data_IF_571533321643
#
_entry.id   IF_571533321643
#
_cell.length_a   1.000
_cell.length_b   1.000
_cell.length_c   1.000
_cell.angle_alpha   90.00
_cell.angle_beta   90.00
_cell.angle_gamma   90.00
#
_symmetry.space_group_name_H-M   'P 1'
#
loop_
_entity.id
_entity.type
_entity.pdbx_description
1 polymer ?
#
# COMPACT_ATOMS: atom_id res chain seq x y z
N UNK A 1 3.43 11.11 -0.21
CA UNK A 1 2.52 11.91 0.24
C UNK A 1 1.36 10.90 1.09
N UNK A 2 1.12 10.52 2.28
CA UNK A 2 0.29 9.85 2.62
C UNK A 2 -1.24 10.72 2.48
N UNK A 3 -2.42 9.86 1.56
CA UNK A 3 -3.85 10.49 2.06
C UNK A 3 -4.81 9.28 2.30
N UNK A 4 -5.69 9.29 2.98
CA UNK A 4 -6.93 8.50 3.55
C UNK A 4 -7.76 8.23 2.60
N UNK A 5 -8.18 7.48 1.98
CA UNK A 5 -9.25 7.21 1.39
C UNK A 5 -10.47 6.94 2.13
N UNK A 6 -10.83 5.94 2.96
CA UNK A 6 -11.94 5.33 3.48
C UNK A 6 -11.39 4.81 4.30
N UNK A 7 -12.45 4.16 5.16
CA UNK A 7 -12.50 3.57 6.61
C UNK A 7 -13.63 2.35 6.47
N UNK A 8 -13.17 1.01 6.82
CA UNK A 8 -13.65 -0.02 7.01
C UNK A 8 -13.96 -1.02 8.06
N UNK A 9 -15.35 -1.57 8.34
CA UNK A 9 -14.95 -2.58 9.34
C UNK A 9 -14.66 -4.12 8.50
N UNK A 10 -13.73 -5.02 9.35
CA UNK A 10 -13.46 -5.85 9.17
C UNK A 10 -14.30 -7.15 9.60
N UNK A 11 -14.20 -8.31 9.09
CA UNK A 11 -14.94 -9.40 9.59
C UNK A 11 -14.99 -9.53 11.56
N UNK A 12 -13.65 -8.91 11.56
CA UNK A 12 -13.36 -9.20 12.82
C UNK A 12 -14.03 -8.04 14.28
N UNK A 13 -14.74 -7.03 13.52
CA UNK A 13 -15.36 -6.05 13.68
C UNK A 13 -14.31 -4.74 14.31
N UNK A 14 -13.13 -5.10 13.85
CA UNK A 14 -12.22 -3.65 13.69
C UNK A 14 -12.33 -2.91 12.72
N UNK A 15 -12.19 -1.54 12.90
CA UNK A 15 -12.27 -1.15 12.26
C UNK A 15 -10.75 -0.01 11.25
N UNK A 16 -10.36 -0.67 10.06
CA UNK A 16 -9.26 -0.50 9.33
C UNK A 16 -9.71 0.95 8.51
N UNK A 17 -8.57 1.71 8.50
CA UNK A 17 -8.30 3.03 7.64
C UNK A 17 -7.69 2.21 6.25
N UNK A 18 -7.97 2.72 5.27
CA UNK A 18 -7.93 2.51 4.19
C UNK A 18 -6.76 4.03 3.34
N UNK A 19 -5.70 4.02 3.07
CA UNK A 19 -4.42 5.28 2.85
C UNK A 19 -3.97 5.09 1.64
N UNK A 20 -3.55 6.03 0.54
CA UNK A 20 -2.60 5.62 -0.27
C UNK A 20 -1.37 6.21 0.09
N UNK A 21 0.17 5.83 -0.41
CA UNK A 21 1.51 6.47 0.37
C UNK A 21 1.74 6.73 -0.93
N UNK A 22 1.44 8.10 -1.83
CA UNK A 22 2.13 8.33 -3.28
C UNK A 22 3.41 8.36 -3.18
N UNK A 23 4.49 8.05 -3.68
CA UNK A 23 5.87 7.73 -3.39
C UNK A 23 6.54 8.54 -4.30
N UNK A 24 7.93 9.22 -4.03
CA UNK A 24 8.34 9.48 -2.71
C UNK A 24 7.76 9.84 -1.48
N UNK A 25 7.76 9.11 0.08
CA UNK A 25 7.17 9.61 0.70
C UNK A 25 8.21 9.62 2.06
N UNK A 26 9.00 10.66 2.88
CA UNK A 26 9.95 10.26 3.63
C UNK A 26 9.35 9.62 5.05
N UNK A 27 8.07 10.69 5.48
CA UNK A 27 7.16 10.34 6.96
C UNK A 27 7.25 8.84 6.44
N UNK A 28 6.59 8.38 5.65
CA UNK A 28 5.95 6.76 5.35
C UNK A 28 7.25 6.07 5.12
N UNK A 29 8.26 5.79 4.57
CA UNK A 29 8.94 5.78 4.23
C UNK A 29 9.64 4.24 5.36
N UNK A 30 9.93 4.83 6.45
CA UNK A 30 9.99 3.95 7.36
C UNK A 30 9.20 2.40 8.15
N UNK A 31 8.01 2.96 7.85
CA UNK A 31 6.64 2.30 8.09
C UNK A 31 6.16 1.45 6.77
N UNK A 32 6.60 2.03 5.66
CA UNK A 32 6.58 0.55 4.51
C UNK A 32 7.79 -0.43 4.54
N UNK A 33 8.94 0.35 4.36
CA UNK A 33 10.15 -0.29 4.68
C UNK A 33 9.86 -1.61 5.74
N UNK A 34 9.88 -1.20 6.63
CA UNK A 34 9.73 -2.14 7.79
C UNK A 34 8.65 -3.38 7.82
N UNK A 35 7.26 -2.74 6.68
CA UNK A 35 6.12 -4.02 6.91
C UNK A 35 6.24 -4.85 5.46
N UNK A 36 7.42 -4.35 4.53
CA UNK A 36 7.86 -5.21 3.58
C UNK A 36 9.29 -5.61 3.72
N UNK A 37 9.47 -5.84 4.45
CA UNK A 37 11.21 -6.15 4.84
C UNK A 37 11.34 -7.75 4.63
N UNK A 38 10.39 -8.49 4.41
CA UNK A 38 10.01 -10.16 4.72
C UNK A 38 10.27 -10.20 3.14
N UNK A 39 10.46 -9.01 2.05
CA UNK A 39 10.94 -9.61 0.64
C UNK A 39 12.35 -10.08 0.42
N UNK A 40 12.37 -10.30 -0.81
CA UNK A 40 13.74 -10.68 -1.45
C UNK A 40 14.37 -9.33 -1.77
N UNK A 41 15.81 -9.53 -1.60
CA UNK A 41 16.41 -8.32 -2.27
C UNK A 41 16.14 -7.63 -3.25
N UNK A 42 16.04 -8.39 -4.35
CA UNK A 42 15.66 -7.46 -5.58
C UNK A 42 14.02 -6.98 -5.68
N UNK A 43 13.30 -6.88 -4.83
CA UNK A 43 12.23 -6.48 -4.53
C UNK A 43 12.36 -5.16 -3.64
N UNK A 44 13.30 -5.45 -2.39
CA UNK A 44 13.35 -4.52 -1.33
C UNK A 44 14.02 -3.56 -1.78
N UNK A 45 15.30 -3.26 -3.08
CA UNK A 45 15.73 -2.24 -3.23
C UNK A 45 14.88 -1.46 -3.86
N UNK A 46 13.73 -1.69 -4.70
CA UNK A 46 12.89 -0.90 -5.59
C UNK A 46 12.14 -0.58 -4.08
N UNK A 47 11.77 -0.98 -3.11
CA UNK A 47 10.53 -0.92 -2.40
C UNK A 47 11.57 0.66 -1.39
N UNK A 48 12.96 0.63 -0.92
CA UNK A 48 13.44 1.14 -0.52
C UNK A 48 14.09 2.40 -1.07
N UNK A 49 14.19 2.52 -2.58
CA UNK A 49 14.75 3.55 -3.05
C UNK A 49 13.29 4.52 -3.16
N UNK A 50 11.73 3.37 -4.16
CA UNK A 50 10.67 4.33 -4.94
C UNK A 50 10.51 5.38 -3.50
N UNK A 51 10.57 5.06 -2.07
CA UNK A 51 9.85 5.68 -0.86
C UNK A 51 10.41 6.98 -0.49
N UNK A 52 11.89 6.73 -0.94
CA UNK A 52 12.68 8.27 -0.71
C UNK A 52 13.16 8.87 -1.76
N UNK A 53 12.90 8.58 -3.09
CA UNK A 53 13.17 9.03 -4.57
C UNK A 53 12.24 8.94 -5.28
N UNK A 54 12.33 9.48 -6.29
CA UNK A 54 11.94 9.22 -8.00
C UNK A 54 12.77 8.58 -8.74
N UNK A 55 12.16 7.53 -9.04
CA UNK A 55 13.34 6.13 -9.64
C UNK A 55 12.92 6.51 -11.73
N UNK A 56 12.21 6.80 -11.87
CA UNK A 56 11.94 7.13 -13.48
C UNK A 56 10.74 7.90 -13.72
N UNK A 57 9.90 7.66 -14.94
CA UNK A 57 8.56 8.33 -15.64
C UNK A 57 7.55 7.33 -14.73
N UNK A 58 7.99 6.43 -14.02
CA UNK A 58 6.80 5.39 -13.23
C UNK A 58 6.49 6.13 -11.63
N UNK A 59 5.28 6.24 -11.55
CA UNK A 59 4.46 6.87 -10.07
C UNK A 59 4.18 5.72 -9.17
N UNK A 60 5.28 5.50 -8.36
CA UNK A 60 4.84 4.12 -7.27
C UNK A 60 3.76 4.48 -5.88
N UNK A 61 2.62 3.53 -6.21
CA UNK A 61 1.45 3.94 -5.25
C UNK A 61 1.28 2.65 -3.90
N UNK A 62 1.58 3.10 -2.64
CA UNK A 62 1.18 1.69 -1.62
C UNK A 62 -0.30 2.34 -1.36
N UNK A 63 -1.10 1.42 -1.44
CA UNK A 63 -2.08 1.41 -0.91
C UNK A 63 -2.42 0.52 0.57
N UNK A 64 -2.45 1.48 1.33
CA UNK A 64 -1.86 0.19 3.22
C UNK A 64 -3.54 0.53 3.73
N UNK A 65 -4.28 -0.54 3.93
CA UNK A 65 -4.64 -0.72 5.40
C UNK A 65 -4.05 -1.02 6.83
N UNK A 66 -4.59 -0.16 7.76
CA UNK A 66 -4.00 0.28 8.80
C UNK A 66 -5.19 0.16 9.97
N UNK A 67 -4.27 -0.56 11.10
CA UNK A 67 -5.16 -0.73 12.56
C UNK A 67 -4.43 0.48 13.80
N UNK A 68 -5.33 1.73 14.00
CA UNK A 68 -4.20 2.45 14.15
C UNK A 68 -3.39 3.11 13.25
N UNK A 69 -2.17 2.74 13.93
CA UNK A 69 -0.54 3.47 13.12
C UNK A 69 0.03 2.00 12.54
N UNK A 70 -1.04 0.65 12.75
CA UNK A 70 0.05 -0.14 12.34
C UNK A 70 -0.90 -0.56 11.14
N UNK A 71 0.09 -0.46 9.99
CA UNK A 71 -0.04 -1.63 8.97
C UNK A 71 -0.16 -3.06 8.85
N UNK A 72 -1.64 -3.49 8.05
CA UNK A 72 -1.67 -4.89 8.56
C UNK A 72 -2.00 -5.46 7.02
N UNK A 73 -2.16 -4.65 6.21
CA UNK A 73 -2.21 -5.12 4.26
C UNK A 73 -1.81 -4.04 3.68
N UNK A 74 -1.03 -4.34 2.29
CA UNK A 74 -0.43 -3.81 1.32
C UNK A 74 -0.78 -4.14 0.06
N UNK A 75 -1.12 -3.04 -1.04
CA UNK A 75 -1.24 -3.33 -2.29
C UNK A 75 -0.12 -2.46 -2.91
N UNK A 76 0.50 -2.71 -3.78
CA UNK A 76 1.98 -1.86 -4.42
C UNK A 76 0.85 -1.67 -6.30
N UNK A 77 0.95 -0.28 -6.46
CA UNK A 77 0.55 -0.46 -8.03
C UNK A 77 2.14 0.66 -8.63
N UNK A 78 2.67 0.18 -9.61
CA UNK A 78 3.47 1.20 -10.50
C UNK A 78 2.89 1.36 -11.76
N UNK A 79 2.63 2.77 -11.75
CA UNK A 79 1.95 2.89 -13.02
C UNK A 79 2.58 3.93 -14.09
N UNK A 80 2.63 4.15 -15.07
CA UNK A 80 2.12 5.18 -16.39
C UNK A 80 1.53 5.34 -16.75
N UNK A 81 0.61 6.76 -17.70
CA UNK A 81 -0.46 6.62 -18.31
C UNK A 81 -1.41 5.91 -18.80
N UNK A 82 -2.22 5.57 -17.72
CA UNK A 82 -3.65 4.62 -17.34
C UNK A 82 -3.19 3.35 -17.34
N UNK A 83 -1.89 3.13 -17.05
CA UNK A 83 -1.22 1.21 -17.28
C UNK A 83 -0.91 1.04 -15.63
N UNK A 84 -1.15 0.39 -14.94
CA UNK A 84 -0.80 -0.34 -13.80
C UNK A 84 -0.14 -1.64 -13.59
N UNK A 85 1.33 -2.04 -12.98
CA UNK A 85 1.84 -3.11 -12.52
C UNK A 85 0.82 -3.28 -10.75
N UNK A 86 0.54 -4.48 -10.68
CA UNK A 86 -0.15 -4.67 -9.70
C UNK A 86 1.19 -5.59 -8.82
N UNK A 87 1.54 -5.14 -7.81
CA UNK A 87 3.17 -6.28 -7.32
C UNK A 87 2.13 -5.83 -5.18
N UNK A 88 3.55 -6.45 -5.15
CA UNK A 88 3.83 -5.92 -3.36
C UNK A 88 2.35 -6.65 -2.51
N UNK A 89 1.42 -7.24 -3.00
CA UNK A 89 0.35 -7.71 -2.32
C UNK A 89 0.83 -8.73 -0.88
N UNK A 90 0.56 -8.02 0.42
CA UNK A 90 0.68 -8.70 1.26
C UNK A 90 -0.48 -8.05 2.29
N UNK A 91 -0.61 -9.28 3.35
CA UNK A 91 -1.46 -9.43 3.91
C UNK A 91 -0.86 -9.98 5.68
N UNK A 92 -0.52 -9.57 6.82
CA UNK A 92 -0.52 -9.91 7.76
C UNK A 92 -0.93 -11.43 8.14
N UNK A 93 -0.46 -12.45 8.59
CA UNK A 93 -0.86 -13.68 8.63
C UNK A 93 -2.27 -13.49 9.47
N UNK A 94 -2.19 -13.19 10.53
CA UNK A 94 -3.09 -12.79 12.28
C UNK A 94 -4.15 -11.97 11.66
N UNK A 95 -4.13 -10.96 10.18
CA UNK A 95 -4.96 -10.11 9.74
C UNK A 95 -5.92 -10.77 8.59
N UNK A 96 -5.38 -11.93 7.98
CA UNK A 96 -5.94 -12.56 6.74
C UNK A 96 -7.01 -12.99 7.26
N UNK A 97 -8.46 -13.81 6.40
CA UNK A 97 -9.29 -13.49 5.97
C UNK A 97 -10.47 -12.87 6.49
N UNK A 98 -9.96 -11.76 7.24
CA UNK A 98 -10.88 -10.66 7.90
C UNK A 98 -11.83 -9.55 6.96
N UNK A 99 -10.82 -9.65 5.49
CA UNK A 99 -11.48 -9.03 4.61
C UNK A 99 -10.83 -7.78 3.86
N UNK A 100 -10.12 -7.50 4.92
CA UNK A 100 -8.52 -6.39 4.68
C UNK A 100 -7.87 -6.06 3.27
N UNK A 101 -7.61 -7.11 2.85
CA UNK A 101 -6.66 -7.10 1.25
C UNK A 101 -8.20 -7.10 -0.09
N UNK A 102 -9.19 -7.36 0.30
CA UNK A 102 -10.24 -7.11 -0.60
C UNK A 102 -10.88 -5.25 -0.79
N UNK A 103 -10.90 -5.02 0.57
CA UNK A 103 -11.30 -3.78 0.60
C UNK A 103 -10.21 -2.78 0.49
N UNK A 104 -9.35 -3.30 0.92
CA UNK A 104 -8.04 -1.97 0.05
C UNK A 104 -8.14 -2.32 -1.67
N UNK A 105 -7.72 -3.34 -2.27
CA UNK A 105 -8.05 -3.78 -3.46
C UNK A 105 -9.04 -3.04 -4.35
N UNK A 106 -10.26 -2.92 -3.76
CA UNK A 106 -11.26 -2.08 -4.08
C UNK A 106 -11.54 -0.86 -4.19
N UNK A 107 -10.84 0.06 -3.26
CA UNK A 107 -10.40 0.88 -2.81
C UNK A 107 -8.82 1.55 -4.28
N UNK A 108 -8.18 1.05 -4.19
CA UNK A 108 -7.07 0.88 -5.08
C UNK A 108 -7.28 1.11 -6.42
N UNK A 109 -8.47 0.03 -6.88
CA UNK A 109 -8.97 0.11 -8.15
C UNK A 109 -10.41 1.32 -8.36
N UNK A 110 -10.50 1.99 -7.46
CA UNK A 110 -11.79 3.43 -7.61
C UNK A 110 -10.97 4.36 -7.30
N UNK A 111 -9.57 4.29 -6.76
CA UNK A 111 -8.62 5.92 -7.06
C UNK A 111 -7.93 5.73 -8.12
N UNK A 112 -7.63 4.42 -8.32
CA UNK A 112 -6.92 4.45 -9.99
C UNK A 112 -7.74 5.06 -11.38
N UNK A 113 -9.36 4.71 -10.89
CA UNK A 113 -10.39 4.76 -12.13
C UNK A 113 -10.32 6.13 -12.18
N UNK A 114 -10.03 7.34 -11.45
CA UNK A 114 -10.54 8.51 -10.85
C UNK A 114 -8.89 9.29 -11.50
N UNK A 115 -8.06 9.16 -11.52
CA UNK A 115 -6.87 9.74 -12.26
C UNK A 115 -6.79 9.02 -13.53
#
# INVERSE_FOLDING_TARGET
MYRKLSTVTLKSGERMEIGVVEAPDEEYASRINSFLEHKPDVFRWHIERSVREELDELETYFYIGKLGDQIITNIMTVEHLGVGILGHVFTKPEHRRKGACTSVMREQMEDFRRR
#
